data_IF_968110615863
#
_entry.id   IF_968110615863
#
_cell.length_a   1.000
_cell.length_b   1.000
_cell.length_c   1.000
_cell.angle_alpha   90.00
_cell.angle_beta   90.00
_cell.angle_gamma   90.00
#
_symmetry.space_group_name_H-M   'P 1'
#
loop_
_entity.id
_entity.type
_entity.pdbx_description
1 polymer ?
#
# COMPACT_ATOMS: atom_id res chain seq x y z
N UNK A 1 29.37 -15.28 -28.10
CA UNK A 1 29.17 -14.68 -26.68
C UNK A 1 30.22 -14.63 -25.96
N UNK A 2 30.35 -15.57 -25.12
CA UNK A 2 31.85 -15.56 -24.27
C UNK A 2 32.92 -14.80 -24.67
N UNK A 3 33.35 -15.15 -25.42
CA UNK A 3 34.67 -15.34 -26.32
C UNK A 3 35.10 -13.40 -26.33
N UNK A 4 33.77 -13.02 -26.62
CA UNK A 4 33.71 -11.41 -26.99
C UNK A 4 33.82 -10.44 -25.92
N UNK A 5 33.04 -11.08 -24.75
CA UNK A 5 32.69 -10.21 -23.67
C UNK A 5 34.30 -10.35 -23.23
N UNK A 6 34.65 -11.70 -22.75
CA UNK A 6 36.48 -11.67 -22.40
C UNK A 6 37.48 -10.89 -23.02
N UNK A 7 37.00 -10.29 -24.17
CA UNK A 7 38.29 -9.63 -25.03
C UNK A 7 37.52 -7.92 -24.50
N UNK A 8 36.57 -7.40 -23.90
CA UNK A 8 36.07 -6.42 -23.39
C UNK A 8 37.07 -5.77 -22.43
N UNK A 9 36.76 -4.58 -22.03
CA UNK A 9 37.82 -4.17 -21.02
C UNK A 9 37.10 -4.01 -19.72
N UNK A 10 37.95 -3.51 -18.58
CA UNK A 10 37.12 -4.28 -17.23
C UNK A 10 35.94 -2.81 -16.81
N UNK A 11 36.50 -1.75 -17.00
CA UNK A 11 35.99 -0.49 -17.03
C UNK A 11 34.86 0.05 -17.83
N UNK A 12 33.47 -0.12 -17.69
CA UNK A 12 31.84 0.38 -17.93
C UNK A 12 32.09 0.99 -18.96
N UNK A 13 33.03 2.57 -19.01
CA UNK A 13 32.90 3.28 -19.60
C UNK A 13 33.95 3.15 -20.95
N UNK A 14 34.70 2.89 -20.78
CA UNK A 14 35.88 1.67 -21.78
C UNK A 14 35.12 1.06 -22.77
N UNK A 15 34.53 -0.13 -22.20
CA UNK A 15 33.38 -0.60 -22.36
C UNK A 15 32.17 -0.56 -23.11
N UNK A 16 32.07 0.64 -23.04
CA UNK A 16 30.86 1.13 -23.41
C UNK A 16 31.24 2.02 -25.22
N UNK A 17 32.70 2.80 -25.41
CA UNK A 17 32.95 3.07 -26.07
C UNK A 17 33.76 1.92 -27.35
N UNK A 18 34.04 1.07 -26.66
CA UNK A 18 35.13 0.00 -27.25
C UNK A 18 33.63 -0.69 -27.96
N UNK A 19 32.33 -0.64 -27.30
CA UNK A 19 31.41 -1.18 -28.14
C UNK A 19 30.69 -0.30 -29.28
N UNK A 20 30.69 0.78 -28.76
CA UNK A 20 29.81 1.98 -30.21
C UNK A 20 31.05 1.94 -31.40
N UNK A 21 31.90 1.65 -31.11
CA UNK A 21 32.81 2.04 -32.31
C UNK A 21 33.17 0.49 -32.63
N UNK A 22 33.00 -0.38 -31.89
CA UNK A 22 32.74 -2.09 -33.11
C UNK A 22 30.97 -2.23 -33.57
N UNK A 23 30.45 -1.15 -33.32
CA UNK A 23 28.77 -0.96 -33.79
C UNK A 23 29.15 -0.17 -35.15
N UNK A 24 30.34 1.01 -35.21
CA UNK A 24 30.53 1.31 -35.79
C UNK A 24 29.52 2.94 -35.70
N UNK A 25 29.06 3.50 -34.81
CA UNK A 25 27.95 3.97 -34.05
C UNK A 25 28.87 5.48 -34.48
N UNK A 26 28.43 6.57 -35.07
CA UNK A 26 29.18 7.98 -35.13
C UNK A 26 29.30 8.48 -34.65
N UNK A 27 30.35 9.61 -34.17
CA UNK A 27 30.60 9.88 -32.80
C UNK A 27 29.49 11.25 -32.46
N UNK A 28 28.86 11.71 -33.53
CA UNK A 28 28.04 12.46 -33.30
C UNK A 28 26.78 12.15 -32.66
N UNK A 29 26.49 10.68 -32.64
CA UNK A 29 24.98 10.09 -32.06
C UNK A 29 25.51 9.37 -30.76
N UNK A 30 26.68 9.07 -30.29
CA UNK A 30 26.39 8.62 -29.08
C UNK A 30 25.84 8.47 -27.90
N UNK A 31 25.45 9.95 -27.67
CA UNK A 31 24.82 10.34 -26.35
C UNK A 31 23.16 9.86 -27.10
N UNK A 32 22.74 10.41 -27.97
CA UNK A 32 21.68 10.21 -28.76
C UNK A 32 21.17 8.47 -28.29
N UNK A 33 22.00 7.53 -28.97
CA UNK A 33 22.29 6.02 -28.99
C UNK A 33 22.38 5.57 -27.45
N UNK A 34 23.05 5.87 -26.74
CA UNK A 34 23.12 6.05 -25.03
C UNK A 34 21.36 6.12 -24.39
N UNK A 35 21.09 7.19 -25.11
CA UNK A 35 20.07 7.73 -24.46
C UNK A 35 18.74 6.44 -24.93
N UNK A 36 18.76 6.42 -26.32
CA UNK A 36 18.09 5.00 -26.83
C UNK A 36 18.18 3.80 -25.83
N UNK A 37 19.30 3.57 -25.63
CA UNK A 37 19.60 2.50 -24.79
C UNK A 37 18.79 2.35 -23.17
N UNK A 38 19.20 3.82 -23.17
CA UNK A 38 18.89 3.28 -21.30
C UNK A 38 17.27 3.24 -21.65
N UNK A 39 16.02 4.35 -22.40
CA UNK A 39 14.58 4.70 -22.71
C UNK A 39 14.09 3.39 -23.09
N UNK A 40 14.93 2.05 -23.59
CA UNK A 40 14.21 0.98 -23.69
C UNK A 40 14.04 0.03 -22.91
N UNK A 41 14.76 0.49 -21.99
CA UNK A 41 14.42 -0.23 -20.52
C UNK A 41 13.91 0.86 -19.53
N UNK A 42 12.73 1.70 -19.13
CA UNK A 42 12.64 2.82 -18.64
C UNK A 42 12.98 2.13 -17.04
N UNK A 43 12.60 1.22 -16.71
CA UNK A 43 12.01 0.62 -15.07
C UNK A 43 13.44 0.99 -14.78
N UNK A 44 14.38 -0.18 -15.32
CA UNK A 44 15.51 -0.65 -14.97
C UNK A 44 16.80 0.72 -15.14
N UNK A 45 16.48 1.55 -15.89
CA UNK A 45 17.13 2.76 -16.19
C UNK A 45 17.56 3.63 -15.25
N UNK A 46 16.02 3.83 -14.81
CA UNK A 46 15.16 4.96 -13.72
C UNK A 46 16.04 4.32 -12.49
N UNK A 47 15.51 2.82 -12.28
CA UNK A 47 15.73 2.20 -10.58
C UNK A 47 17.54 2.71 -10.88
N UNK A 48 18.35 2.37 -11.30
CA UNK A 48 19.54 2.54 -11.33
C UNK A 48 20.06 3.70 -10.98
N UNK A 49 19.84 4.72 -11.84
CA UNK A 49 19.61 6.33 -11.55
C UNK A 49 19.14 6.46 -10.02
N UNK A 50 18.10 5.79 -9.92
CA UNK A 50 17.62 6.35 -8.47
C UNK A 50 18.87 5.87 -7.27
N UNK A 51 18.97 4.88 -7.14
CA UNK A 51 20.25 4.07 -6.36
C UNK A 51 21.06 4.91 -6.30
N UNK A 52 22.10 5.51 -7.59
CA UNK A 52 23.10 6.14 -7.26
C UNK A 52 22.59 7.56 -6.48
N UNK A 53 21.20 8.15 -7.05
CA UNK A 53 21.33 9.41 -6.69
C UNK A 53 20.83 9.18 -4.46
N UNK A 54 19.88 8.03 -4.60
CA UNK A 54 19.95 7.91 -2.79
C UNK A 54 21.46 7.44 -2.06
N UNK A 55 22.24 6.84 -2.75
CA UNK A 55 23.65 6.68 -2.16
C UNK A 55 24.54 7.25 -1.60
N UNK A 56 24.25 8.40 -2.07
CA UNK A 56 25.03 10.31 -1.77
C UNK A 56 26.36 9.91 -2.23
N UNK A 57 26.98 8.62 -3.10
CA UNK A 57 27.82 8.50 -3.29
C UNK A 57 28.47 9.29 -4.74
N UNK A 58 29.11 10.03 -4.55
CA UNK A 58 29.95 10.60 -6.15
C UNK A 58 30.83 9.54 -6.62
N UNK A 59 30.99 8.04 -5.86
CA UNK A 59 32.08 6.83 -6.25
C UNK A 59 31.64 6.63 -7.68
N UNK A 60 32.55 6.94 -8.56
CA UNK A 60 32.79 6.96 -10.26
C UNK A 60 32.86 4.91 -10.39
N UNK A 61 33.19 4.06 -9.46
CA UNK A 61 32.93 3.04 -9.37
C UNK A 61 32.04 2.30 -9.02
N UNK A 62 30.57 3.14 -8.42
CA UNK A 62 29.70 2.92 -8.00
C UNK A 62 27.99 3.16 -9.33
N UNK A 63 28.55 3.83 -10.54
CA UNK A 63 27.76 4.12 -11.47
C UNK A 63 27.39 3.33 -11.73
N UNK A 64 26.43 2.28 -11.77
CA UNK A 64 25.53 1.31 -12.26
C UNK A 64 24.90 1.40 -13.49
N UNK A 65 24.72 2.73 -13.60
CA UNK A 65 24.12 3.37 -14.84
C UNK A 65 25.42 3.11 -16.18
N UNK A 66 26.31 3.44 -15.79
CA UNK A 66 27.54 3.03 -17.00
C UNK A 66 27.22 1.30 -17.09
N UNK A 67 27.71 0.63 -16.44
CA UNK A 67 27.55 -0.36 -16.30
C UNK A 67 26.11 -1.96 -16.94
N UNK A 68 25.42 -1.15 -16.69
CA UNK A 68 24.46 -1.73 -17.51
C UNK A 68 24.19 -1.25 -18.70
N UNK A 69 24.35 0.17 -19.24
CA UNK A 69 24.68 0.73 -20.45
C UNK A 69 25.96 -0.25 -20.99
N UNK A 70 26.68 -0.14 -20.47
CA UNK A 70 28.07 -1.05 -21.17
C UNK A 70 27.80 -2.69 -21.17
N UNK A 71 26.31 -3.26 -20.17
CA UNK A 71 26.25 -4.63 -20.25
C UNK A 71 25.03 -4.73 -21.87
N UNK A 72 24.37 -4.20 -21.91
CA UNK A 72 23.54 -3.60 -23.13
C UNK A 72 24.10 -3.67 -24.61
N UNK A 73 25.43 -2.80 -24.64
CA UNK A 73 25.90 -2.16 -25.67
C UNK A 73 27.16 -3.96 -25.81
N UNK A 74 27.99 -4.25 -25.03
CA UNK A 74 28.43 -5.77 -25.32
C UNK A 74 27.62 -6.87 -26.12
N UNK A 75 26.18 -6.82 -25.25
CA UNK A 75 25.32 -7.70 -25.90
C UNK A 75 25.39 -7.38 -27.51
N UNK A 76 24.67 -6.48 -27.91
CA UNK A 76 24.29 -5.62 -29.25
C UNK A 76 26.12 -5.68 -30.17
N UNK A 77 26.76 -5.23 -29.84
CA UNK A 77 28.01 -5.74 -30.08
C UNK A 77 28.29 -7.33 -30.44
N UNK A 78 28.16 -7.76 -29.42
CA UNK A 78 28.50 -9.71 -29.91
C UNK A 78 27.61 -9.95 -30.20
N UNK A 79 26.46 -9.24 -30.71
CA UNK A 79 25.30 -9.82 -31.32
C UNK A 79 25.55 -9.24 -32.86
N UNK A 80 25.49 -9.00 -33.87
CA UNK A 80 26.34 -7.82 -34.60
C UNK A 80 27.57 -8.57 -35.21
N UNK A 81 28.78 -8.83 -34.64
CA UNK A 81 29.67 -9.79 -34.81
C UNK A 81 29.52 -10.80 -35.52
N UNK A 82 28.33 -11.68 -34.17
CA UNK A 82 28.23 -13.13 -34.29
C UNK A 82 26.95 -13.26 -35.82
N UNK A 83 26.10 -12.37 -36.00
CA UNK A 83 25.01 -12.35 -37.11
C UNK A 83 25.87 -11.93 -38.76
N UNK A 84 27.19 -11.28 -38.11
CA UNK A 84 27.79 -10.58 -39.21
C UNK A 84 26.98 -9.78 -40.26
N UNK A 85 26.41 -8.64 -39.14
CA UNK A 85 25.56 -7.91 -40.19
C UNK A 85 26.21 -6.65 -39.23
N UNK A 86 26.24 -4.99 -39.98
CA UNK A 86 25.97 -4.02 -39.78
C UNK A 86 25.07 -2.87 -40.42
N UNK A 87 24.84 -2.15 -39.03
CA UNK A 87 23.82 -1.27 -38.93
C UNK A 87 24.35 0.21 -40.31
N UNK A 88 23.49 0.72 -40.89
CA UNK A 88 23.92 1.68 -42.33
C UNK A 88 23.65 3.03 -41.41
N UNK A 89 24.19 3.30 -40.72
CA UNK A 89 23.70 4.83 -39.71
C UNK A 89 23.45 5.52 -40.78
N UNK A 90 23.91 6.02 -42.03
CA UNK A 90 23.73 7.02 -42.67
C UNK A 90 22.00 7.27 -43.75
N UNK A 91 21.67 6.03 -43.00
CA UNK A 91 20.31 6.11 -43.73
C UNK A 91 19.33 6.17 -42.01
N UNK A 92 19.39 6.28 -41.13
CA UNK A 92 18.82 6.67 -40.05
C UNK A 92 19.56 7.85 -39.11
N UNK A 93 19.93 8.56 -39.31
CA UNK A 93 20.80 10.10 -39.11
C UNK A 93 21.77 11.12 -39.94
N UNK A 94 20.92 12.05 -40.34
CA UNK A 94 21.43 12.87 -40.67
C UNK A 94 22.82 13.72 -40.01
N UNK A 95 23.72 12.56 -39.41
CA UNK A 95 24.54 12.68 -38.22
C UNK A 95 24.29 14.04 -37.27
N UNK A 96 22.74 14.55 -37.02
CA UNK A 96 22.69 15.51 -35.97
C UNK A 96 22.38 14.55 -35.06
N UNK A 97 22.71 15.02 -33.55
CA UNK A 97 22.22 14.37 -32.43
C UNK A 97 21.09 14.86 -32.47
N UNK A 98 19.76 13.97 -31.58
CA UNK A 98 19.06 14.83 -30.72
C UNK A 98 19.52 15.54 -29.70
N UNK A 99 18.68 16.79 -30.01
CA UNK A 99 18.82 17.90 -28.91
C UNK A 99 17.63 17.66 -28.15
N UNK A 100 17.68 17.03 -26.82
CA UNK A 100 16.46 16.88 -26.10
C UNK A 100 16.46 18.22 -25.27
N UNK A 101 17.69 19.26 -25.51
CA UNK A 101 17.63 20.72 -25.31
C UNK A 101 15.99 21.31 -25.65
N UNK A 102 15.02 21.93 -25.09
CA UNK A 102 13.81 22.36 -25.29
C UNK A 102 14.60 23.65 -26.01
N UNK A 103 13.69 23.77 -27.82
CA UNK A 103 14.68 25.09 -28.62
C UNK A 103 13.80 25.86 -27.74
N UNK A 104 15.00 27.09 -28.09
CA UNK A 104 14.56 28.09 -27.42
C UNK A 104 13.30 29.34 -28.02
N UNK A 105 12.56 28.35 -29.00
CA UNK A 105 12.05 28.97 -30.08
C UNK A 105 10.89 28.16 -29.67
N UNK A 106 10.55 27.25 -28.14
CA UNK A 106 9.35 26.35 -28.04
C UNK A 106 8.63 27.58 -26.89
N UNK A 107 9.07 28.59 -26.41
CA UNK A 107 8.02 29.56 -25.42
C UNK A 107 7.31 29.66 -25.36
N UNK A 108 6.72 29.69 -26.95
CA UNK A 108 5.66 30.61 -27.31
C UNK A 108 4.16 29.25 -27.62
N UNK A 109 4.91 28.07 -27.79
CA UNK A 109 4.31 26.87 -27.95
C UNK A 109 3.75 26.92 -26.22
N UNK A 110 4.86 26.42 -25.46
CA UNK A 110 4.57 26.18 -24.63
C UNK A 110 3.60 27.32 -23.42
N UNK A 111 3.89 28.39 -23.70
CA UNK A 111 3.02 29.63 -22.85
C UNK A 111 1.75 29.45 -23.68
N UNK A 112 1.26 28.82 -24.53
CA UNK A 112 0.00 28.63 -25.56
C UNK A 112 -0.50 27.52 -24.64
N UNK A 113 0.39 26.01 -24.86
CA UNK A 113 -0.38 24.93 -23.75
C UNK A 113 -0.33 25.20 -22.67
N UNK A 114 0.59 26.14 -21.75
CA UNK A 114 0.46 26.49 -20.38
C UNK A 114 -1.05 27.25 -20.40
N UNK A 115 -1.48 27.80 -21.37
CA UNK A 115 -2.69 28.82 -21.22
C UNK A 115 -3.93 28.23 -21.37
N UNK A 116 -4.03 27.43 -22.33
CA UNK A 116 -5.09 26.24 -22.55
C UNK A 116 -5.57 25.60 -21.48
N UNK A 117 -4.08 25.02 -20.67
CA UNK A 117 -4.09 23.90 -19.57
C UNK A 117 -5.10 24.68 -18.43
N UNK A 118 -4.33 25.97 -18.26
CA UNK A 118 -4.93 26.61 -17.04
C UNK A 118 -6.49 27.03 -17.53
N UNK A 119 -6.73 27.26 -18.53
CA UNK A 119 -7.74 27.63 -19.03
C UNK A 119 -9.22 26.34 -18.67
N UNK A 120 -8.54 25.35 -19.26
CA UNK A 120 -9.52 23.72 -19.05
C UNK A 120 -9.58 23.70 -17.28
N UNK A 121 -8.11 23.76 -16.48
CA UNK A 121 -8.54 23.56 -15.66
C UNK A 121 -9.34 24.51 -14.78
N UNK A 122 -9.63 26.27 -15.23
CA UNK A 122 -10.83 26.97 -14.46
C UNK A 122 -11.81 26.59 -14.94
N UNK A 123 -11.77 26.31 -16.31
CA UNK A 123 -13.64 25.81 -16.56
C UNK A 123 -13.78 24.35 -15.93
N UNK A 124 -12.75 23.49 -15.75
CA UNK A 124 -13.26 22.23 -14.85
C UNK A 124 -13.72 22.94 -13.43
N UNK A 125 -12.73 23.64 -13.08
CA UNK A 125 -13.06 23.92 -11.05
C UNK A 125 -14.46 24.68 -10.99
N UNK A 126 -14.45 25.68 -12.02
CA UNK A 126 -15.98 26.66 -12.34
C UNK A 126 -16.65 25.31 -12.43
N UNK A 127 -17.60 24.52 -12.94
CA UNK A 127 -18.00 23.79 -13.42
C UNK A 127 -18.47 22.77 -12.20
N UNK A 128 -17.12 21.90 -11.76
CA UNK A 128 -17.45 21.24 -9.75
C UNK A 128 -17.92 22.63 -9.12
N UNK A 129 -17.21 23.51 -9.28
CA UNK A 129 -17.93 24.55 -7.73
C UNK A 129 -19.34 24.88 -8.37
N UNK A 130 -19.50 25.09 -9.27
CA UNK A 130 -21.41 25.06 -9.55
C UNK A 130 -22.01 23.79 -9.27
N UNK A 131 -21.25 22.70 -9.59
CA UNK A 131 -22.27 21.69 -9.31
C UNK A 131 -22.18 21.01 -7.99
N UNK A 132 -21.42 21.41 -6.94
CA UNK A 132 -21.47 21.50 -5.54
C UNK A 132 -22.05 22.14 -5.03
N UNK A 133 -21.95 23.56 -5.71
CA UNK A 133 -22.71 25.12 -5.05
C UNK A 133 -24.30 24.74 -5.12
N UNK A 134 -24.82 23.78 -6.29
CA UNK A 134 -26.36 23.30 -6.80
C UNK A 134 -26.69 22.20 -5.71
N UNK A 135 -25.61 21.29 -5.38
CA UNK A 135 -26.12 20.47 -4.40
C UNK A 135 -25.79 20.99 -2.93
N UNK A 136 -25.29 21.72 -2.74
CA UNK A 136 -25.63 22.53 -1.19
C UNK A 136 -26.51 23.35 -0.64
N UNK A 137 -27.10 24.02 -2.27
CA UNK A 137 -28.45 24.74 -2.43
C UNK A 137 -29.87 23.65 -2.21
N UNK A 138 -29.41 22.48 -2.89
CA UNK A 138 -30.45 21.23 -2.96
C UNK A 138 -30.78 20.76 -1.52
N UNK A 139 -29.83 20.78 -0.77
CA UNK A 139 -30.09 19.92 0.81
C UNK A 139 -30.07 20.95 1.47
N UNK A 140 -30.01 22.15 1.26
CA UNK A 140 -30.43 23.27 2.28
C UNK A 140 -32.17 23.77 2.06
N UNK A 141 -32.13 23.31 0.53
CA UNK A 141 -33.95 23.62 0.64
C UNK A 141 -34.51 22.09 0.73
N UNK A 142 -33.90 21.25 0.28
CA UNK A 142 -34.92 19.86 1.13
C UNK A 142 -34.97 19.88 2.53
N UNK A 143 -34.03 20.26 3.47
CA UNK A 143 -33.48 20.67 5.07
C UNK A 143 -34.83 21.95 5.25
N UNK A 144 -35.24 22.87 4.45
CA UNK A 144 -36.11 23.56 4.41
C UNK A 144 -37.43 23.02 4.41
N UNK A 145 -37.36 22.21 3.55
CA UNK A 145 -38.50 21.47 3.33
C UNK A 145 -39.32 20.29 4.62
N UNK A 146 -37.98 20.11 5.03
CA UNK A 146 -37.89 19.05 5.97
C UNK A 146 -38.24 19.54 7.36
N UNK A 147 -37.71 21.23 7.43
CA UNK A 147 -37.55 22.13 8.63
C UNK A 147 -39.39 22.56 9.15
N UNK A 148 -40.49 22.20 8.37
CA UNK A 148 -41.76 22.09 8.75
C UNK A 148 -42.45 20.80 9.80
N UNK A 149 -41.51 19.66 9.02
CA UNK A 149 -42.02 18.82 9.75
C UNK A 149 -40.98 18.85 10.97
N UNK A 150 -41.38 19.46 12.32
CA UNK A 150 -40.44 19.10 13.21
C UNK A 150 -39.11 18.73 13.43
N UNK A 151 -38.37 19.42 13.53
CA UNK A 151 -37.02 18.88 14.16
C UNK A 151 -36.87 17.87 15.30
N UNK A 152 -37.20 16.62 15.04
CA UNK A 152 -36.76 15.46 15.94
C UNK A 152 -35.69 15.59 16.32
N UNK A 153 -34.99 15.46 17.42
CA UNK A 153 -33.45 15.47 17.63
C UNK A 153 -33.11 13.92 16.78
N UNK A 154 -32.57 13.86 15.90
CA UNK A 154 -31.87 12.83 15.23
C UNK A 154 -31.84 12.59 15.97
N UNK A 155 -31.99 10.98 16.27
CA UNK A 155 -31.73 10.15 17.68
C UNK A 155 -30.23 9.63 17.53
N UNK A 156 -29.36 9.70 18.66
CA UNK A 156 -28.23 9.21 18.05
C UNK A 156 -27.94 7.37 17.62
N UNK A 157 -27.35 7.76 16.49
CA UNK A 157 -27.12 6.58 15.92
C UNK A 157 -27.05 5.41 16.33
N UNK A 158 -27.31 4.47 15.91
CA UNK A 158 -26.39 3.28 16.07
C UNK A 158 -25.08 2.99 16.18
N UNK A 159 -24.70 3.48 15.05
CA UNK A 159 -23.14 2.90 14.45
C UNK A 159 -23.06 4.52 13.33
N UNK A 160 -21.80 4.65 13.98
CA UNK A 160 -20.69 5.52 13.51
C UNK A 160 -19.51 4.75 12.67
N UNK A 161 -19.32 4.77 11.48
CA UNK A 161 -18.37 3.73 10.82
C UNK A 161 -17.39 4.61 10.23
N UNK A 162 -16.01 4.47 10.92
CA UNK A 162 -14.60 5.47 10.05
C UNK A 162 -13.93 4.50 9.08
N UNK A 163 -14.15 5.17 7.95
CA UNK A 163 -13.20 3.93 6.86
C UNK A 163 -12.22 4.61 6.22
N UNK A 164 -11.52 4.23 6.15
CA UNK A 164 -10.27 4.70 5.39
C UNK A 164 -10.36 5.44 3.79
N UNK A 165 -10.17 6.58 3.83
CA UNK A 165 -10.20 7.16 3.10
C UNK A 165 -9.68 6.62 1.16
N UNK A 166 -9.62 5.42 1.16
CA UNK A 166 -9.38 5.46 -0.33
C UNK A 166 -10.54 4.77 -1.15
N UNK A 167 -10.49 5.66 -2.41
CA UNK A 167 -12.03 5.56 -2.70
C UNK A 167 -13.16 4.67 -3.59
N UNK A 168 -12.26 3.17 -3.24
CA UNK A 168 -12.94 2.27 -3.09
C UNK A 168 -13.79 1.84 -2.33
N UNK A 169 -13.54 2.13 -0.83
CA UNK A 169 -14.22 2.76 0.72
C UNK A 169 -15.57 3.34 0.10
N UNK A 170 -15.35 4.20 -0.63
CA UNK A 170 -16.72 5.31 -1.25
C UNK A 170 -18.09 4.68 -1.20
N UNK A 171 -17.72 3.66 -2.09
CA UNK A 171 -18.77 2.70 -2.33
C UNK A 171 -19.73 2.22 -1.53
N UNK A 172 -19.07 1.57 -0.54
CA UNK A 172 -19.63 0.77 0.32
C UNK A 172 -20.23 1.77 1.45
N UNK A 173 -19.74 2.77 1.91
CA UNK A 173 -20.13 3.97 2.64
C UNK A 173 -21.34 4.36 2.05
N UNK A 174 -21.43 5.10 1.03
CA UNK A 174 -22.78 5.26 0.25
C UNK A 174 -23.75 4.23 0.77
N UNK A 175 -23.48 3.01 0.15
CA UNK A 175 -24.44 2.33 0.27
C UNK A 175 -25.11 1.84 1.96
N UNK A 176 -24.08 2.06 2.37
CA UNK A 176 -24.43 1.70 3.68
C UNK A 176 -25.47 2.97 4.32
N UNK A 177 -24.90 4.48 4.22
CA UNK A 177 -26.10 5.38 4.34
C UNK A 177 -27.37 5.15 4.11
N UNK A 178 -27.07 4.80 2.28
CA UNK A 178 -28.76 4.25 1.90
C UNK A 178 -29.80 3.52 2.36
N UNK A 179 -28.70 2.49 2.85
CA UNK A 179 -29.54 1.34 3.36
C UNK A 179 -29.75 1.75 4.37
N UNK A 180 -29.68 2.36 5.62
CA UNK A 180 -29.79 2.49 7.31
C UNK A 180 -29.97 4.13 7.21
N UNK A 181 -30.22 4.58 7.76
CA UNK A 181 -30.72 6.22 8.20
C UNK A 181 -30.14 5.79 9.80
N UNK A 182 -29.81 4.80 10.37
CA UNK A 182 -29.10 4.59 12.01
C UNK A 182 -27.43 4.68 11.36
N UNK A 183 -27.06 4.38 10.41
CA UNK A 183 -25.45 4.30 10.15
C UNK A 183 -25.15 5.58 9.94
N UNK A 184 -23.66 6.29 10.00
CA UNK A 184 -23.24 7.47 9.81
C UNK A 184 -21.71 6.62 9.52
N UNK A 185 -21.17 7.28 8.18
CA UNK A 185 -19.60 7.04 8.39
C UNK A 185 -18.97 8.02 7.82
N UNK A 186 -17.66 8.11 8.47
CA UNK A 186 -17.09 9.03 8.27
C UNK A 186 -15.60 8.11 7.51
N UNK A 187 -14.61 9.28 6.70
CA UNK A 187 -13.24 9.07 6.05
C UNK A 187 -12.29 9.51 6.49
N UNK A 188 -11.47 8.51 6.96
CA UNK A 188 -10.16 9.27 7.35
C UNK A 188 -8.68 8.50 6.89
N UNK A 189 -7.41 8.79 6.90
CA UNK A 189 -6.11 8.18 6.61
C UNK A 189 -6.33 6.72 7.16
N UNK A 190 -6.53 5.59 6.14
CA UNK A 190 -5.94 3.98 7.48
C UNK A 190 -5.21 3.60 8.52
N UNK A 191 -4.48 4.48 8.85
CA UNK A 191 -3.55 4.64 10.11
C UNK A 191 -3.81 5.52 11.08
N UNK A 192 -4.94 5.77 10.92
CA UNK A 192 -5.86 6.81 12.12
C UNK A 192 -4.71 7.48 12.97
N UNK A 193 -4.04 7.99 12.45
CA UNK A 193 -3.28 8.77 13.07
C UNK A 193 -1.80 8.20 14.11
N UNK A 194 -1.84 7.09 14.06
CA UNK A 194 -1.33 5.97 14.71
C UNK A 194 0.18 5.64 14.38
N UNK A 195 1.20 6.09 14.83
CA UNK A 195 2.47 5.90 14.04
C UNK A 195 3.37 4.40 14.59
N UNK A 196 2.19 3.39 14.33
CA UNK A 196 2.77 2.02 14.81
C UNK A 196 3.87 1.08 13.31
N UNK A 197 4.69 0.74 14.26
CA UNK A 197 5.22 -0.94 13.78
C UNK A 197 4.79 -1.92 13.92
N UNK A 198 4.16 -2.54 13.53
CA UNK A 198 3.24 -3.79 13.92
C UNK A 198 4.50 -4.88 13.58
N UNK A 199 4.35 -5.55 14.44
CA UNK A 199 5.59 -6.93 14.69
C UNK A 199 5.08 -8.44 15.22
N UNK A 200 4.58 -9.04 14.03
CA UNK A 200 3.76 -10.23 14.12
C UNK A 200 4.49 -11.36 15.30
N UNK A 201 3.61 -12.38 15.69
CA UNK A 201 4.37 -12.95 16.69
C UNK A 201 4.94 -14.25 16.33
N UNK A 202 6.64 -14.28 16.63
CA UNK A 202 7.42 -15.23 16.32
C UNK A 202 8.51 -14.24 15.48
N UNK A 203 8.08 -13.17 15.06
CA UNK A 203 8.73 -12.43 14.17
C UNK A 203 10.10 -11.01 15.15
N UNK A 204 11.19 -10.76 14.40
CA UNK A 204 11.88 -9.56 14.98
C UNK A 204 11.89 -8.49 14.74
N UNK A 205 10.98 -8.35 13.36
CA UNK A 205 10.86 -6.35 12.96
C UNK A 205 9.56 -6.65 12.15
N UNK A 206 8.96 -5.54 12.06
CA UNK A 206 7.53 -5.40 12.44
C UNK A 206 7.11 -4.36 10.57
N UNK A 207 5.84 -4.19 10.21
CA UNK A 207 5.40 -4.03 8.50
C UNK A 207 5.54 -2.32 9.38
N UNK A 208 5.86 -1.46 8.83
CA UNK A 208 5.41 0.04 9.29
C UNK A 208 4.30 0.33 8.90
N UNK A 209 3.38 0.25 9.61
CA UNK A 209 2.35 0.92 9.60
C UNK A 209 1.65 1.85 9.25
N UNK A 210 2.52 2.96 8.58
CA UNK A 210 2.32 4.32 8.20
C UNK A 210 2.56 4.53 6.76
N UNK A 211 2.01 5.83 6.38
CA UNK A 211 2.76 6.53 5.01
C UNK A 211 4.09 6.39 4.70
N UNK A 212 4.60 6.31 3.61
CA UNK A 212 5.78 6.49 3.28
C UNK A 212 6.82 7.00 3.76
N UNK A 213 6.13 8.62 3.98
CA UNK A 213 6.84 9.72 4.22
C UNK A 213 7.18 10.04 5.96
N UNK A 214 6.55 8.85 6.53
CA UNK A 214 6.84 8.47 7.92
C UNK A 214 7.44 7.61 8.38
N UNK A 215 8.05 7.52 9.71
CA UNK A 215 8.66 6.73 10.71
C UNK A 215 8.00 5.93 11.57
N UNK A 216 7.74 4.96 12.03
CA UNK A 216 7.08 4.15 12.81
C UNK A 216 7.73 5.30 14.55
N UNK A 217 6.80 5.52 15.45
CA UNK A 217 7.39 6.03 16.69
C UNK A 217 7.26 5.17 18.17
N UNK A 218 6.65 4.00 17.50
CA UNK A 218 5.94 2.43 18.45
C UNK A 218 6.20 1.59 17.45
N UNK A 219 6.75 0.49 18.79
CA UNK A 219 6.31 -0.98 18.00
C UNK A 219 5.15 -1.52 18.96
N UNK A 220 4.03 -2.34 18.18
CA UNK A 220 2.81 -3.21 18.60
C UNK A 220 3.21 -4.21 18.20
N UNK A 221 3.19 -5.26 19.47
CA UNK A 221 3.85 -7.11 18.91
C UNK A 221 2.05 -7.50 18.99
N UNK A 222 1.81 -8.13 18.18
CA UNK A 222 1.05 -9.51 18.04
C UNK A 222 1.35 -10.52 19.12
N UNK A 223 -0.16 -10.99 19.82
CA UNK A 223 0.39 -11.63 20.84
C UNK A 223 -0.88 -12.56 21.04
N UNK A 224 -1.08 -13.85 21.79
CA UNK A 224 -2.02 -14.60 21.81
C UNK A 224 -2.87 -14.07 23.12
N UNK A 225 -4.33 -13.91 22.89
CA UNK A 225 -5.47 -13.49 24.20
C UNK A 225 -5.23 -14.17 25.22
N UNK A 226 -5.03 -15.66 24.83
CA UNK A 226 -5.04 -16.33 25.85
C UNK A 226 -3.27 -16.18 26.57
N UNK A 227 -3.70 -16.13 28.31
CA UNK A 227 -2.11 -15.95 29.16
C UNK A 227 -1.35 -17.55 29.10
N UNK A 228 -1.98 -18.10 28.31
CA UNK A 228 -1.47 -19.89 28.08
C UNK A 228 -0.11 -20.16 27.19
N UNK A 229 1.42 -20.40 28.13
CA UNK A 229 2.33 -20.44 27.21
C UNK A 229 2.51 -21.39 26.32
N UNK A 230 1.75 -22.43 26.28
CA UNK A 230 1.89 -23.58 25.66
C UNK A 230 1.42 -23.19 24.12
N UNK A 231 0.17 -22.64 24.41
CA UNK A 231 -0.56 -22.16 23.37
C UNK A 231 0.28 -20.65 22.15
N UNK A 232 0.86 -20.04 23.26
CA UNK A 232 1.62 -19.24 22.75
C UNK A 232 2.93 -19.82 22.21
N UNK A 233 3.88 -21.26 22.46
CA UNK A 233 5.28 -21.63 22.11
C UNK A 233 4.78 -22.53 21.12
N UNK A 234 3.39 -23.09 20.65
CA UNK A 234 3.26 -23.94 19.43
C UNK A 234 2.77 -23.15 17.93
N UNK A 235 1.81 -22.00 18.85
CA UNK A 235 1.90 -20.98 17.34
C UNK A 235 3.14 -20.48 16.90
N UNK A 236 4.09 -19.85 17.73
CA UNK A 236 5.55 -19.21 17.47
C UNK A 236 6.29 -20.81 16.59
N UNK A 237 6.16 -21.86 16.98
CA UNK A 237 6.99 -23.37 16.25
C UNK A 237 6.20 -23.63 14.83
N UNK A 238 5.12 -22.91 14.95
CA UNK A 238 4.15 -23.44 13.90
C UNK A 238 4.32 -22.23 12.51
N UNK A 239 4.17 -21.13 12.79
CA UNK A 239 4.59 -19.99 11.95
C UNK A 239 6.06 -19.84 11.31
N UNK A 240 7.09 -20.58 12.21
CA UNK A 240 8.63 -21.07 12.58
C UNK A 240 8.74 -22.19 11.40
N UNK A 241 8.12 -23.12 11.30
CA UNK A 241 8.29 -24.28 10.16
C UNK A 241 7.62 -23.86 8.73
N UNK A 242 6.12 -23.02 9.11
CA UNK A 242 5.89 -22.32 7.57
C UNK A 242 6.64 -21.90 6.70
N UNK A 243 7.57 -20.45 7.84
CA UNK A 243 8.22 -19.54 7.23
C UNK A 243 9.79 -20.52 6.61
N UNK A 244 10.00 -21.38 7.07
CA UNK A 244 10.87 -22.11 6.62
C UNK A 244 11.03 -22.63 5.48
N UNK A 245 9.78 -23.28 5.47
CA UNK A 245 9.11 -24.23 3.98
C UNK A 245 9.39 -23.09 3.12
N UNK A 246 8.47 -22.15 3.38
CA UNK A 246 8.49 -20.96 2.39
C UNK A 246 9.70 -20.52 1.79
N UNK A 247 10.86 -20.12 2.56
CA UNK A 247 12.25 -19.87 2.50
C UNK A 247 12.59 -20.65 1.64
N UNK A 248 12.99 -21.94 1.71
CA UNK A 248 13.06 -23.34 1.24
C UNK A 248 12.80 -23.54 0.00
N UNK A 249 11.34 -22.98 -0.42
CA UNK A 249 10.20 -23.43 -1.25
C UNK A 249 10.74 -21.18 -2.37
N UNK A 250 10.96 -20.65 -1.98
CA UNK A 250 11.26 -19.56 -2.60
C UNK A 250 12.68 -19.77 -3.31
N UNK A 251 13.83 -20.03 -2.24
CA UNK A 251 15.07 -20.39 -2.58
C UNK A 251 15.03 -21.11 -3.63
N UNK A 252 14.38 -22.57 -3.63
CA UNK A 252 14.55 -23.31 -4.83
C UNK A 252 14.44 -22.74 -6.22
N UNK A 253 12.68 -22.08 -5.87
CA UNK A 253 12.45 -21.38 -7.61
C UNK A 253 13.24 -20.23 -8.04
N UNK A 254 13.76 -19.75 -7.06
CA UNK A 254 14.44 -18.60 -7.38
C UNK A 254 16.19 -19.39 -7.82
N UNK A 255 16.54 -20.26 -7.56
CA UNK A 255 18.17 -20.44 -8.49
C UNK A 255 17.61 -20.77 -9.32
N UNK A 256 19.29 -20.01 -9.99
CA UNK A 256 19.51 -20.56 -11.48
C UNK A 256 19.49 -22.03 -11.54
N UNK A 257 20.16 -22.56 -11.17
CA UNK A 257 20.20 -24.06 -11.04
C UNK A 257 18.48 -24.74 -10.87
N UNK A 258 18.36 -24.32 -9.86
CA UNK A 258 16.81 -25.54 -9.35
C UNK A 258 15.91 -24.84 -10.36
N UNK A 259 15.35 -23.61 -10.76
CA UNK A 259 14.25 -23.10 -11.38
C UNK A 259 13.97 -24.18 -12.45
N UNK A 260 14.21 -24.56 -13.54
CA UNK A 260 13.80 -25.68 -14.54
C UNK A 260 13.35 -26.76 -14.26
N UNK A 261 14.08 -27.48 -13.28
CA UNK A 261 13.75 -28.95 -12.76
C UNK A 261 12.43 -28.99 -11.47
N UNK A 262 12.32 -27.45 -11.08
CA UNK A 262 11.26 -27.56 -10.42
C UNK A 262 10.14 -27.47 -10.88
N UNK A 263 10.09 -26.49 -12.20
CA UNK A 263 8.74 -26.07 -13.07
C UNK A 263 8.68 -27.69 -13.64
N UNK A 264 9.86 -28.68 -14.38
CA UNK A 264 8.88 -29.92 -14.95
C UNK A 264 8.88 -30.87 -13.16
N UNK A 265 9.25 -30.66 -12.43
CA UNK A 265 8.58 -32.11 -11.44
C UNK A 265 7.33 -31.14 -10.59
N UNK A 266 7.05 -29.85 -10.30
CA UNK A 266 5.92 -29.45 -9.74
C UNK A 266 5.05 -28.88 -10.76
N UNK A 267 5.00 -28.64 -12.42
CA UNK A 267 4.21 -28.84 -13.10
C UNK A 267 3.05 -29.14 -13.23
N UNK A 268 3.19 -30.60 -13.03
CA UNK A 268 2.79 -31.82 -13.39
C UNK A 268 1.58 -31.40 -12.16
N UNK A 269 1.94 -31.61 -10.48
CA UNK A 269 1.09 -31.44 -9.95
C UNK A 269 0.34 -29.80 -9.87
N UNK A 270 0.89 -28.96 -10.21
CA UNK A 270 -0.36 -27.54 -10.44
C UNK A 270 -1.62 -28.09 -11.29
N UNK A 271 -0.98 -28.61 -12.07
CA UNK A 271 -2.07 -29.43 -13.19
C UNK A 271 -3.49 -30.22 -12.42
N UNK A 272 -3.00 -31.02 -11.65
CA UNK A 272 -3.65 -31.51 -10.83
C UNK A 272 -4.69 -30.39 -9.92
N UNK A 273 -4.15 -29.39 -9.17
CA UNK A 273 -4.42 -28.21 -8.45
C UNK A 273 -5.54 -27.32 -9.34
N UNK A 274 -5.25 -27.31 -10.45
CA UNK A 274 -5.94 -26.64 -11.60
C UNK A 274 -7.11 -27.41 -11.83
N UNK A 275 -6.96 -28.70 -12.15
CA UNK A 275 -8.32 -29.78 -12.31
C UNK A 275 -9.27 -29.75 -10.86
N UNK A 276 -8.75 -29.57 -9.53
CA UNK A 276 -9.59 -29.65 -8.66
C UNK A 276 -9.99 -27.94 -8.22
N UNK A 277 -9.78 -27.08 -9.19
CA UNK A 277 -9.98 -25.92 -8.80
C UNK A 277 -11.41 -25.59 -10.22
N UNK A 278 -10.91 -26.32 -11.45
CA UNK A 278 -12.00 -26.56 -12.38
C UNK A 278 -13.51 -27.14 -11.99
N UNK A 279 -13.43 -28.33 -11.40
CA UNK A 279 -13.75 -29.11 -11.28
C UNK A 279 -15.16 -28.94 -9.49
N UNK A 280 -14.29 -27.88 -8.76
CA UNK A 280 -15.27 -26.98 -7.48
C UNK A 280 -14.43 -27.71 -6.57
N UNK A 281 -13.81 -28.54 -6.60
CA UNK A 281 -13.06 -29.40 -5.55
C UNK A 281 -11.98 -28.95 -4.30
N UNK A 282 -11.48 -27.04 -4.97
CA UNK A 282 -10.57 -26.83 -4.00
C UNK A 282 -11.95 -26.13 -2.86
N UNK A 283 -11.87 -26.09 -2.10
CA UNK A 283 -12.34 -25.58 -0.55
C UNK A 283 -12.07 -23.66 -1.25
N UNK A 284 -12.95 -23.28 -1.77
CA UNK A 284 -12.81 -21.62 -1.58
C UNK A 284 -11.21 -21.51 -1.05
N UNK A 285 -10.43 -20.79 -1.67
CA UNK A 285 -9.76 -20.47 -0.52
C UNK A 285 -10.44 -19.10 0.31
N UNK A 286 -10.78 -19.54 1.55
CA UNK A 286 -11.20 -18.92 2.15
C UNK A 286 -11.11 -16.92 1.79
N UNK A 287 -11.70 -16.53 2.18
CA UNK A 287 -12.16 -14.93 1.42
C UNK A 287 -11.62 -14.14 2.52
N UNK A 288 -10.22 -14.72 2.58
CA UNK A 288 -9.41 -14.33 3.96
C UNK A 288 -7.73 -14.36 4.03
N UNK A 289 -7.45 -13.75 3.17
CA UNK A 289 -5.60 -13.64 3.47
C UNK A 289 -4.45 -14.38 3.08
N UNK A 290 -4.07 -14.13 1.69
CA UNK A 290 -2.47 -15.26 1.77
C UNK A 290 -1.53 -14.90 3.16
N UNK A 291 -2.29 -13.60 4.06
CA UNK A 291 -1.98 -13.14 5.49
C UNK A 291 -2.56 -14.17 6.63
N UNK A 292 -3.68 -14.72 6.43
CA UNK A 292 -4.41 -15.68 7.11
C UNK A 292 -3.79 -17.03 7.12
N UNK A 293 -2.93 -17.15 6.01
CA UNK A 293 -2.38 -18.70 5.98
C UNK A 293 -1.23 -18.98 6.81
N UNK A 294 -1.09 -17.43 7.19
CA UNK A 294 0.14 -17.45 8.60
C UNK A 294 -0.74 -17.38 10.01
N UNK A 295 -2.23 -17.18 9.87
CA UNK A 295 -2.67 -17.45 10.87
C UNK A 295 -3.65 -17.99 10.97
N UNK A 296 -3.20 -19.54 11.40
CA UNK A 296 -3.85 -20.59 11.44
C UNK A 296 -5.09 -20.54 12.70
N UNK A 297 -5.12 -19.53 13.50
CA UNK A 297 -5.89 -19.29 14.62
C UNK A 297 -6.19 -17.71 14.61
N UNK A 298 -7.27 -17.13 14.10
CA UNK A 298 -6.94 -15.50 13.70
C UNK A 298 -7.48 -15.19 15.22
N UNK A 299 -8.20 -15.22 15.57
CA UNK A 299 -9.61 -15.28 16.39
C UNK A 299 -8.31 -15.10 17.73
N UNK A 300 -7.27 -16.15 18.02
CA UNK A 300 -6.34 -16.17 18.88
C UNK A 300 -5.75 -15.35 19.44
N UNK A 301 -5.03 -14.45 18.03
CA UNK A 301 -4.05 -13.31 18.37
C UNK A 301 -4.75 -11.71 18.28
N UNK A 302 -3.47 -11.17 18.95
CA UNK A 302 -3.89 -9.65 18.91
C UNK A 302 -3.33 -8.69 19.19
N UNK A 303 -3.31 -7.50 18.96
CA UNK A 303 -2.71 -6.68 19.45
C UNK A 303 -2.34 -6.36 20.44
N UNK A 304 -1.05 -6.60 20.94
CA UNK A 304 -0.68 -6.30 22.85
C UNK A 304 -0.28 -4.63 22.96
N UNK A 305 -0.55 -3.89 24.06
CA UNK A 305 -0.29 -2.85 24.12
C UNK A 305 0.32 -2.52 25.25
N UNK A 306 0.97 -4.07 26.30
CA UNK A 306 1.64 -3.88 27.40
C UNK A 306 3.16 -3.48 27.46
N UNK A 307 3.58 -3.76 26.04
CA UNK A 307 4.75 -3.46 26.00
C UNK A 307 5.47 -1.74 25.71
N UNK A 308 3.96 -0.89 25.79
CA UNK A 308 4.24 0.71 25.46
C UNK A 308 5.17 1.11 26.20
N UNK A 309 4.88 1.14 27.53
CA UNK A 309 5.53 1.86 28.64
C UNK A 309 7.32 1.31 28.53
N UNK A 310 7.60 0.40 28.28
CA UNK A 310 9.15 0.05 28.22
C UNK A 310 9.96 0.94 26.88
N UNK A 311 8.71 0.89 26.10
CA UNK A 311 9.70 2.27 24.79
C UNK A 311 9.10 3.40 25.20
N UNK A 312 9.39 3.99 26.37
CA UNK A 312 8.58 5.70 26.66
C UNK A 312 7.22 5.90 26.48
N UNK A 313 6.72 4.79 25.74
CA UNK A 313 5.49 5.55 25.09
C UNK A 313 4.33 5.75 26.93
N UNK A 314 3.87 6.61 27.07
CA UNK A 314 3.81 6.61 27.84
C UNK A 314 2.15 7.17 28.37
N UNK A 315 0.78 6.85 29.09
CA UNK A 315 -0.59 7.11 28.95
C UNK A 315 -0.65 8.49 28.15
N UNK A 316 -0.23 9.40 28.54
CA UNK A 316 -0.73 10.64 28.15
C UNK A 316 0.11 10.83 26.61
N UNK A 317 0.81 10.21 26.39
CA UNK A 317 1.36 10.40 24.95
C UNK A 317 0.41 9.46 23.79
N UNK A 318 -0.44 8.48 24.83
CA UNK A 318 -1.47 8.08 24.02
C UNK A 318 -2.84 8.75 24.21
N UNK A 319 -2.84 9.37 25.59
CA UNK A 319 -4.12 10.07 24.76
C UNK A 319 -4.25 11.47 24.04
N UNK A 320 -2.38 11.77 23.84
CA UNK A 320 -2.36 12.62 22.82
C UNK A 320 -2.78 12.34 21.40
N UNK A 321 -2.38 11.06 21.34
CA UNK A 321 -2.82 10.33 20.12
C UNK A 321 -3.89 10.15 19.57
N UNK A 322 -5.00 9.64 20.82
CA UNK A 322 -6.33 9.41 20.90
C UNK A 322 -6.94 10.64 20.40
N UNK A 323 -6.59 12.10 21.23
CA UNK A 323 -7.30 13.08 21.16
C UNK A 323 -6.97 13.61 19.53
N UNK A 324 -5.98 13.40 18.91
CA UNK A 324 -5.36 14.25 17.46
C UNK A 324 -6.18 13.33 16.82
N UNK A 325 -6.09 11.57 16.90
CA UNK A 325 -6.71 11.02 15.77
C UNK A 325 -8.59 11.08 16.33
N UNK A 326 -9.18 11.95 16.99
CA UNK A 326 -10.54 11.85 17.36
C UNK A 326 -10.94 13.74 16.65
N UNK A 327 -10.20 14.15 16.67
CA UNK A 327 -10.02 15.62 16.38
C UNK A 327 -9.67 15.73 14.80
N UNK A 328 -8.98 15.39 13.91
CA UNK A 328 -8.81 15.43 12.85
C UNK A 328 -9.60 14.46 11.95
N UNK A 329 -10.40 13.99 12.79
CA UNK A 329 -11.73 12.74 12.09
C UNK A 329 -13.21 13.07 12.54
N UNK A 330 -12.78 14.94 12.84
CA UNK A 330 -14.18 15.60 13.28
C UNK A 330 -15.31 14.72 14.74
N UNK A 331 -14.79 13.71 14.71
CA UNK A 331 -15.46 12.94 16.01
C UNK A 331 -15.30 13.29 17.47
N UNK A 332 -15.45 14.45 17.64
CA UNK A 332 -15.08 14.82 19.15
C UNK A 332 -16.37 15.01 20.11
N UNK A 333 -17.46 14.80 19.40
CA UNK A 333 -18.78 14.64 20.03
C UNK A 333 -19.95 13.58 19.22
N UNK A 334 -21.06 13.80 19.74
CA UNK A 334 -22.48 12.93 19.33
C UNK A 334 -22.01 11.73 19.22
N UNK A 335 -21.34 10.77 20.06
CA UNK A 335 -20.54 9.22 19.75
C UNK A 335 -21.97 8.55 19.64
N UNK A 336 -21.50 7.78 18.61
CA UNK A 336 -23.24 6.61 18.36
C UNK A 336 -22.73 5.35 19.58
N UNK A 337 -23.40 4.41 19.72
CA UNK A 337 -23.03 3.49 20.83
C UNK A 337 -22.47 2.42 20.26
N UNK A 338 -21.69 2.19 19.16
CA UNK A 338 -20.90 1.76 18.41
C UNK A 338 -20.55 2.43 17.20
N UNK A 339 -18.98 2.68 17.90
CA UNK A 339 -18.10 3.22 16.45
C UNK A 339 -17.32 2.27 16.00
N UNK A 340 -17.04 1.42 14.72
CA UNK A 340 -16.45 1.39 13.81
C UNK A 340 -15.04 1.88 13.15
N UNK A 341 -14.18 1.52 13.48
CA UNK A 341 -13.06 1.82 13.04
C UNK A 341 -12.38 0.69 11.99
N UNK A 342 -12.88 1.02 10.81
CA UNK A 342 -12.93 0.14 9.35
C UNK A 342 -11.21 0.53 8.59
N UNK A 343 -10.67 -0.22 9.18
CA UNK A 343 -9.07 -0.06 7.57
C UNK A 343 -9.69 -1.08 6.56
N UNK A 344 -9.01 -0.65 5.99
CA UNK A 344 -8.69 -1.81 4.62
C UNK A 344 -8.18 -2.41 3.85
N UNK A 345 -8.49 -3.59 3.33
CA UNK A 345 -7.60 -4.35 2.72
C UNK A 345 -7.78 -5.14 1.35
N UNK A 346 -6.91 -5.96 0.61
CA UNK A 346 -7.90 -6.18 -1.04
C UNK A 346 -7.18 -8.05 -0.68
N UNK A 347 -8.15 -8.76 -1.43
CA UNK A 347 -7.66 -10.19 -1.91
C UNK A 347 -7.42 -10.27 -3.18
N UNK A 348 -5.69 -10.63 -2.96
CA UNK A 348 -5.29 -11.22 -4.52
C UNK A 348 -4.89 -11.78 -4.63
N UNK A 349 -4.92 -12.69 -5.47
CA UNK A 349 -4.11 -14.02 -6.08
C UNK A 349 -2.98 -13.46 -6.82
N UNK A 350 -2.69 -12.59 -6.56
CA UNK A 350 -1.52 -11.89 -7.91
C UNK A 350 -0.73 -10.69 -6.60
N UNK A 351 0.39 -11.63 -6.00
CA UNK A 351 1.15 -10.99 -5.26
C UNK A 351 1.56 -9.56 -5.50
N UNK A 352 2.84 -9.66 -6.67
CA UNK A 352 2.98 -8.32 -7.33
C UNK A 352 2.20 -6.63 -6.85
N UNK A 353 0.53 -7.20 -6.88
CA UNK A 353 -0.04 -6.41 -6.87
C UNK A 353 -0.69 -6.07 -5.58
N UNK A 354 -0.40 -6.59 -4.74
CA UNK A 354 -0.91 -6.59 -3.42
C UNK A 354 -0.53 -5.57 -2.56
N UNK A 355 0.30 -4.73 -2.36
CA UNK A 355 0.97 -3.77 -1.95
C UNK A 355 0.35 -2.37 -2.64
N UNK A 356 -0.13 -2.69 -3.81
CA UNK A 356 -0.92 -1.34 -4.31
C UNK A 356 -2.38 -1.36 -4.39
N UNK A 357 -2.85 -2.61 -3.90
CA UNK A 357 -4.23 -2.59 -3.89
C UNK A 357 -4.39 -2.46 -1.98
N UNK A 358 -3.84 -2.57 -1.17
CA UNK A 358 -3.86 -2.43 0.34
C UNK A 358 -3.45 -0.68 0.19
N UNK A 359 -3.92 -0.39 1.41
CA UNK A 359 -3.38 0.84 1.74
C UNK A 359 -2.19 1.60 1.91
N UNK A 360 -2.63 2.32 1.25
CA UNK A 360 -1.21 3.45 0.96
C UNK A 360 -1.02 4.48 1.97
N UNK A 361 -1.50 4.10 2.90
CA UNK A 361 -1.80 5.10 4.52
C UNK A 361 -1.04 4.41 5.12
N UNK A 362 -1.21 2.79 4.91
CA UNK A 362 -0.61 1.88 6.09
C UNK A 362 1.33 1.70 4.83
N UNK A 363 1.53 1.95 4.14
CA UNK A 363 2.86 1.73 3.69
C UNK A 363 2.10 0.05 2.49
N UNK A 364 1.24 0.56 1.94
CA UNK A 364 1.02 -0.88 1.06
C UNK A 364 0.75 -1.87 1.66
N UNK A 365 0.36 -2.01 3.00
CA UNK A 365 -0.26 -2.96 3.82
C UNK A 365 -1.59 -3.16 4.58
N UNK A 366 -2.84 -4.26 5.12
CA UNK A 366 -3.28 -4.60 5.28
C UNK A 366 -3.54 -3.05 6.55
N UNK A 367 -4.85 -2.01 6.86
CA UNK A 367 -5.53 -1.58 7.86
C UNK A 367 -5.91 -2.30 9.36
N UNK A 368 -5.77 -3.56 8.65
CA UNK A 368 -6.05 -4.51 10.35
C UNK A 368 -5.39 -4.62 11.77
N UNK A 369 -4.63 -3.88 11.60
CA UNK A 369 -3.65 -3.84 12.45
C UNK A 369 -4.11 -2.43 13.59
N UNK A 370 -4.52 -1.13 12.79
CA UNK A 370 -4.14 0.07 12.78
C UNK A 370 -5.97 0.07 13.34
N UNK A 371 -6.37 -0.79 12.99
CA UNK A 371 -7.94 -0.27 13.21
C UNK A 371 -8.25 -1.14 14.74
N UNK A 372 -7.55 -2.31 14.74
CA UNK A 372 -7.35 -2.99 16.07
C UNK A 372 -6.96 -2.46 17.01
N UNK A 373 -5.37 -1.74 17.19
CA UNK A 373 -5.44 -0.32 17.97
C UNK A 373 -5.57 0.56 17.93
N UNK A 374 -6.25 1.39 17.26
CA UNK A 374 -7.45 2.51 17.51
C UNK A 374 -8.46 2.05 18.34
N UNK A 375 -9.18 1.37 18.00
CA UNK A 375 -10.12 1.16 19.33
C UNK A 375 -9.53 0.06 19.94
N UNK A 376 -8.72 -0.56 20.52
CA UNK A 376 -8.21 -0.98 22.02
C UNK A 376 -7.71 0.22 22.82
N UNK A 377 -6.89 1.44 21.92
CA UNK A 377 -6.44 2.61 22.76
C UNK A 377 -7.88 3.21 23.31
N UNK A 378 -8.83 3.08 22.55
CA UNK A 378 -10.55 4.50 22.78
C UNK A 378 -11.22 3.32 23.60
N UNK A 379 -10.84 2.60 23.49
CA UNK A 379 -11.59 1.62 24.97
C UNK A 379 -10.86 1.23 26.14
N UNK A 380 -9.67 2.10 26.55
CA UNK A 380 -8.87 2.04 27.76
C UNK A 380 -9.52 3.27 28.45
N UNK A 381 -9.96 2.83 29.80
CA UNK A 381 -10.42 3.73 30.68
C UNK A 381 -9.83 4.99 31.19
N UNK A 382 -8.68 4.76 31.20
CA UNK A 382 -7.88 5.89 31.55
C UNK A 382 -7.80 6.94 30.50
N UNK A 383 -7.85 6.37 29.41
CA UNK A 383 -7.61 6.96 27.80
C UNK A 383 -8.85 8.06 28.04
N UNK A 384 -10.13 7.07 28.05
CA UNK A 384 -11.06 8.25 28.24
C UNK A 384 -11.51 8.92 29.13
N UNK A 385 -10.75 8.85 30.55
CA UNK A 385 -10.73 9.63 31.71
C UNK A 385 -9.98 10.56 31.35
N UNK A 386 -8.72 10.58 30.58
CA UNK A 386 -8.03 11.82 30.24
C UNK A 386 -8.83 12.72 29.26
N UNK A 387 -9.10 12.18 28.56
CA UNK A 387 -9.95 12.72 27.43
C UNK A 387 -11.32 13.69 27.59
N UNK A 388 -11.93 13.22 28.60
CA UNK A 388 -12.89 13.88 29.31
C UNK A 388 -12.26 15.07 29.77
N UNK A 389 -10.66 15.26 30.42
CA UNK A 389 -10.26 16.64 30.74
C UNK A 389 -9.66 17.06 29.84
N UNK A 390 -9.90 16.85 28.80
CA UNK A 390 -9.59 17.85 27.41
C UNK A 390 -10.05 18.09 26.96
N UNK A 391 -11.71 18.02 27.30
CA UNK A 391 -13.16 18.14 26.34
C UNK A 391 -13.78 17.35 25.57
N UNK A 392 -13.27 16.00 25.60
CA UNK A 392 -13.94 15.21 24.64
C UNK A 392 -14.32 14.43 25.41
N UNK A 393 -15.62 14.19 25.72
CA UNK A 393 -16.61 13.19 26.77
C UNK A 393 -17.50 11.97 25.52
N UNK A 394 -16.82 10.73 25.47
CA UNK A 394 -16.80 9.23 25.06
C UNK A 394 -17.97 9.37 26.22
N UNK A 395 -19.57 8.74 25.50
CA UNK A 395 -20.67 8.31 26.44
C UNK A 395 -19.75 6.94 26.86
N UNK A 396 -20.66 6.42 28.35
CA UNK A 396 -19.65 5.15 28.60
C UNK A 396 -20.39 3.81 28.18
N UNK A 397 -21.90 4.54 27.36
CA UNK A 397 -22.11 2.86 26.67
C UNK A 397 -22.06 3.27 25.01
N UNK A 398 -20.73 3.98 24.81
CA UNK A 398 -20.11 4.01 23.38
C UNK A 398 -18.72 2.84 23.52
N UNK A 399 -19.22 1.66 22.70
CA UNK A 399 -18.23 1.19 22.46
C UNK A 399 -17.07 0.80 20.81
N UNK A 400 -15.79 1.11 20.82
CA UNK A 400 -15.17 1.13 19.99
C UNK A 400 -15.26 -0.40 19.54
N UNK A 401 -14.98 -1.00 18.30
CA UNK A 401 -15.21 -2.14 17.69
C UNK A 401 -14.01 -2.11 16.04
N UNK A 402 -12.94 -2.99 15.82
CA UNK A 402 -12.11 -2.93 14.79
C UNK A 402 -12.45 -3.54 13.96
N UNK A 403 -12.65 -2.98 12.62
CA UNK A 403 -13.32 -3.68 11.62
C UNK A 403 -11.80 -3.54 9.99
N UNK A 404 -12.26 -5.23 9.13
CA UNK A 404 -11.67 -4.63 7.84
C UNK A 404 -12.17 -5.03 6.76
N UNK A 405 -12.30 -3.59 5.85
CA UNK A 405 -13.42 -3.59 4.90
C UNK A 405 -11.98 -3.85 3.69
N UNK A 406 -12.68 -5.26 2.84
CA UNK A 406 -12.27 -5.74 1.47
C UNK A 406 -12.49 -5.06 0.76
N UNK A 407 -11.91 -4.27 0.33
CA UNK A 407 -11.93 -3.38 -0.94
C UNK A 407 -12.19 -3.94 -2.55
N UNK A 408 -12.23 -5.47 -2.43
CA UNK A 408 -12.56 -6.37 -3.33
C UNK A 408 -14.00 -6.72 -3.90
N UNK A 409 -14.08 -7.64 -2.44
CA UNK A 409 -15.63 -8.25 -2.30
C UNK A 409 -16.60 -7.02 -1.12
N UNK A 410 -16.15 -6.39 -1.05
CA UNK A 410 -16.92 -5.14 -0.48
C UNK A 410 -17.32 -6.30 1.11
N UNK A 411 -16.56 -7.05 1.71
CA UNK A 411 -17.25 -7.71 3.23
C UNK A 411 -16.62 -6.69 3.63
N UNK A 412 -16.62 -6.76 5.19
CA UNK A 412 -16.09 -6.51 6.84
C UNK A 412 -15.86 -7.30 7.56
N UNK A 413 -15.14 -7.81 7.68
CA UNK A 413 -14.72 -8.77 9.06
C UNK A 413 -14.53 -7.66 10.40
N UNK A 414 -15.07 -7.95 11.40
CA UNK A 414 -14.86 -7.52 12.81
C UNK A 414 -14.26 -8.50 13.60
N UNK A 415 -12.97 -7.63 14.57
CA UNK A 415 -12.30 -8.35 15.41
C UNK A 415 -12.64 -7.95 17.02
N UNK A 416 -12.30 -9.02 17.81
CA UNK A 416 -12.03 -8.57 19.29
C UNK A 416 -13.72 -8.91 19.82
N UNK A 417 -14.73 -9.04 18.88
CA UNK A 417 -16.23 -8.94 18.97
C UNK A 417 -16.55 -9.60 20.23
N UNK A 418 -15.67 -10.86 21.40
CA UNK A 418 -15.86 -11.35 22.46
C UNK A 418 -15.55 -10.24 23.46
N UNK A 419 -14.83 -9.27 22.99
CA UNK A 419 -14.72 -7.81 24.29
C UNK A 419 -16.00 -6.91 24.50
N UNK A 420 -17.01 -7.19 23.47
CA UNK A 420 -17.94 -5.78 23.06
C UNK A 420 -18.69 -6.63 24.54
N UNK A 421 -19.47 -5.69 25.56
CA UNK A 421 -20.58 -5.86 26.72
C UNK A 421 -21.46 -6.56 26.07
N UNK A 422 -21.76 -7.10 26.98
CA UNK A 422 -23.44 -7.98 26.52
C UNK A 422 -24.72 -6.80 26.28
N UNK A 423 -24.73 -5.87 26.39
CA UNK A 423 -25.65 -4.42 26.25
C UNK A 423 -25.43 -4.37 25.18
N UNK A 424 -24.30 -4.29 24.62
CA UNK A 424 -24.07 -3.74 22.98
C UNK A 424 -24.27 -4.93 21.60
N UNK A 425 -24.56 -6.35 22.58
CA UNK A 425 -24.52 -7.40 21.30
C UNK A 425 -25.74 -7.30 20.64
N UNK A 426 -26.85 -6.64 20.76
CA UNK A 426 -27.83 -6.70 19.81
C UNK A 426 -27.91 -5.39 19.02
N UNK A 427 -27.08 -4.31 19.28
CA UNK A 427 -27.06 -3.16 18.33
C UNK A 427 -25.52 -3.75 17.13
N UNK A 428 -24.82 -4.61 17.85
CA UNK A 428 -24.04 -5.75 17.11
C UNK A 428 -24.44 -6.52 15.83
N UNK A 429 -25.44 -7.04 16.31
CA UNK A 429 -26.10 -8.03 15.59
C UNK A 429 -26.86 -7.26 14.94
N UNK A 430 -27.60 -6.06 14.70
CA UNK A 430 -28.08 -5.27 13.67
C UNK A 430 -27.60 -4.42 12.89
N UNK A 431 -26.03 -4.27 13.11
CA UNK A 431 -24.89 -4.01 12.17
C UNK A 431 -24.59 -4.72 11.17
#
# INVERSE_FOLDING_TARGET
LRSYISQLPHSPEVAIIASLQSLKVPPALWETYLLCQAFSIPGWSAWVKYQSVESGTEDPLCNDLSGLLAMRLAYDAALSKSQAFEVEWCDYASNQPVSFKLASDEHYNELLRYTLLRASELAFRDRLLQEIAVQADHSVRDSETLSHASAVPAGRKLAQMVFCIDVRSERIRRHLESVSGDIETLGFAGFFGLPVEFVRLGEKSGDSQVPVLLKPQMQIFEDVKSADPDLKSHIVQQRGLSRAFQKLWKNLRTSAVGCFPFVETTGLLYGWKLWKRSVGFTPEPSAANHERLFSRNPDELEPNLNHLNQQGVTFLELTDLAESMLKNMGLTSNFSRIVVFCGHGSQTENNPLKAGLDCGACGGHSGEPNARIAAKILNQAEVRRALKHRGITIPSDTWFVAGLHNTTTDSIDYFELDRVPETHHADLNAL
#
